data_IF_987886567459
#
_entry.id   IF_987886567459
#
_cell.length_a   1.000
_cell.length_b   1.000
_cell.length_c   1.000
_cell.angle_alpha   90.00
_cell.angle_beta   90.00
_cell.angle_gamma   90.00
#
_symmetry.space_group_name_H-M   'P 1'
#
loop_
_entity.id
_entity.type
_entity.pdbx_description
1 polymer ?
#
# COMPACT_ATOMS: atom_id res chain seq x y z
N UNK A 1 15.15 -4.98 10.34
CA UNK A 1 13.97 -5.40 10.99
C UNK A 1 12.52 -5.36 10.49
N UNK A 2 12.30 -6.75 9.79
CA UNK A 2 10.93 -7.06 9.31
C UNK A 2 9.78 -7.32 10.11
N UNK A 3 9.48 -6.15 11.04
CA UNK A 3 8.31 -6.79 11.86
C UNK A 3 6.88 -7.37 11.22
N UNK A 4 6.56 -7.80 11.18
CA UNK A 4 5.20 -8.54 10.68
C UNK A 4 3.93 -7.45 10.75
N UNK A 5 4.01 -7.23 12.49
CA UNK A 5 2.86 -6.07 12.67
C UNK A 5 2.86 -5.09 11.83
N UNK A 6 4.23 -4.62 11.43
CA UNK A 6 4.30 -3.09 10.34
C UNK A 6 3.78 -3.63 9.09
N UNK A 7 4.09 -4.26 8.71
CA UNK A 7 3.37 -4.97 7.27
C UNK A 7 1.58 -5.20 7.25
N UNK A 8 1.41 -5.97 8.67
CA UNK A 8 -0.14 -5.87 9.07
C UNK A 8 -0.71 -4.69 9.25
N UNK A 9 0.07 -3.16 9.87
CA UNK A 9 -0.81 -1.96 9.98
C UNK A 9 -0.50 -1.40 8.54
N UNK A 10 0.16 -2.08 7.77
CA UNK A 10 0.71 -1.14 6.21
C UNK A 10 -0.98 -1.25 6.04
N UNK A 11 -0.87 -2.62 5.35
CA UNK A 11 -1.62 -3.48 4.53
C UNK A 11 -2.93 -2.90 4.97
N UNK A 12 -3.62 -2.90 6.33
CA UNK A 12 -4.62 -2.27 6.68
C UNK A 12 -5.14 -1.41 6.81
N UNK A 13 -4.04 -0.15 6.79
CA UNK A 13 -4.31 1.54 6.66
C UNK A 13 -5.00 1.49 5.29
N UNK A 14 -3.49 0.18 4.10
CA UNK A 14 -4.17 0.69 2.57
C UNK A 14 -5.52 0.39 2.29
N UNK A 15 -6.28 -0.85 2.78
CA UNK A 15 -7.25 -1.76 2.59
C UNK A 15 -8.73 -1.07 3.14
N UNK A 16 -8.62 0.15 3.84
CA UNK A 16 -9.54 1.38 3.56
C UNK A 16 -9.57 1.88 2.72
N UNK A 17 -9.16 2.30 1.87
CA UNK A 17 -8.86 3.34 0.32
C UNK A 17 -10.31 2.55 -0.49
N UNK A 18 -11.19 3.68 -0.64
CA UNK A 18 -12.49 3.02 -1.75
C UNK A 18 -12.14 2.17 -3.37
N UNK A 19 -12.09 1.28 -3.62
CA UNK A 19 -11.91 0.57 -5.03
C UNK A 19 -10.60 -0.36 -4.62
N UNK A 20 -10.30 -0.64 -3.15
CA UNK A 20 -8.98 -1.08 -3.03
C UNK A 20 -9.54 -2.89 -2.53
N UNK A 21 -8.98 -3.74 -3.63
CA UNK A 21 -9.11 -5.32 -3.77
C UNK A 21 -8.49 -5.28 -2.98
N UNK A 22 -6.87 -5.60 -3.04
CA UNK A 22 -5.75 -6.13 -2.43
C UNK A 22 -4.45 -5.46 -2.33
N UNK A 23 -4.10 -5.60 -1.15
CA UNK A 23 -2.74 -4.82 -0.58
C UNK A 23 -1.86 -6.12 -0.36
N UNK A 24 -0.77 -5.66 -0.80
CA UNK A 24 0.52 -6.38 -0.10
C UNK A 24 2.04 -5.86 -0.15
N UNK A 25 2.20 -5.74 1.07
CA UNK A 25 3.42 -5.10 1.40
C UNK A 25 4.75 -6.24 1.67
N UNK A 26 5.92 -5.74 0.88
CA UNK A 26 7.14 -6.17 1.66
C UNK A 26 8.21 -5.31 1.83
N UNK A 27 8.18 -5.47 3.07
CA UNK A 27 9.52 -4.34 4.18
C UNK A 27 10.88 -5.01 3.53
N UNK A 28 10.65 -6.50 3.52
CA UNK A 28 12.76 -7.05 3.36
C UNK A 28 12.26 -6.17 1.68
N UNK A 29 11.98 -6.17 0.59
CA UNK A 29 11.98 -5.68 -0.77
C UNK A 29 11.92 -4.23 -0.54
N UNK A 30 11.30 -3.57 0.39
CA UNK A 30 10.57 -2.08 0.44
C UNK A 30 9.93 -1.84 -0.84
N UNK A 31 8.41 -2.67 -1.19
CA UNK A 31 7.58 -2.70 -1.94
C UNK A 31 6.16 -3.11 -1.45
N UNK A 32 5.23 -1.91 -1.86
CA UNK A 32 3.91 -2.04 -1.64
C UNK A 32 3.31 -2.07 -2.67
N UNK A 33 2.66 -3.67 -3.16
CA UNK A 33 1.63 -3.38 -4.28
C UNK A 33 0.07 -3.51 -4.00
N UNK A 34 -0.40 -2.76 -4.60
CA UNK A 34 -1.98 -2.28 -4.52
C UNK A 34 -2.87 -2.40 -5.50
N UNK A 35 -4.05 -3.78 -5.26
CA UNK A 35 -4.96 -3.98 -6.57
C UNK A 35 -6.20 -3.12 -5.79
N UNK A 36 -6.50 -2.35 -7.05
CA UNK A 36 -7.62 -0.75 -6.97
C UNK A 36 -8.42 -1.30 -7.92
N UNK A 37 -9.88 -1.17 -8.12
CA UNK A 37 -10.62 -0.93 -9.26
C UNK A 37 -10.90 0.32 -9.24
N UNK A 38 -10.28 1.45 -9.27
CA UNK A 38 -10.35 3.28 -8.99
C UNK A 38 -8.74 3.49 -9.04
N UNK A 39 -8.79 4.79 -9.34
CA UNK A 39 -7.48 5.37 -9.38
C UNK A 39 -7.84 5.98 -8.20
N UNK A 40 -6.63 5.63 -7.48
CA UNK A 40 -6.03 6.02 -5.88
C UNK A 40 -5.31 7.55 -6.29
N UNK A 41 -5.30 7.99 -5.51
CA UNK A 41 -4.57 9.09 -5.53
C UNK A 41 -3.02 9.06 -4.37
N UNK A 42 -2.06 8.50 -5.43
CA UNK A 42 -0.72 8.30 -4.69
C UNK A 42 -0.35 9.08 -3.83
N UNK A 43 -0.73 10.48 -3.52
CA UNK A 43 -0.11 11.03 -2.58
C UNK A 43 -1.19 10.64 -0.98
N UNK A 44 -2.08 10.33 -1.12
CA UNK A 44 -3.00 9.91 -0.02
C UNK A 44 -2.33 8.99 0.08
N UNK A 45 -2.06 7.89 -0.82
CA UNK A 45 -1.84 6.07 -0.11
C UNK A 45 0.03 6.46 0.56
N UNK A 46 0.48 7.07 -0.25
CA UNK A 46 2.05 7.45 0.59
C UNK A 46 1.70 8.26 1.97
N UNK A 47 0.86 9.28 2.28
CA UNK A 47 0.50 9.70 3.63
C UNK A 47 0.07 8.49 4.74
N UNK A 48 -0.67 7.86 4.25
CA UNK A 48 -1.67 6.54 5.07
C UNK A 48 -0.27 5.59 5.45
N UNK A 49 0.62 5.81 4.67
CA UNK A 49 1.89 4.56 4.89
C UNK A 49 3.00 5.20 5.92
N UNK A 50 3.19 6.48 6.00
CA UNK A 50 4.06 7.02 6.44
C UNK A 50 2.74 7.41 8.26
N UNK A 51 1.85 7.74 8.07
CA UNK A 51 1.08 7.64 9.09
C UNK A 51 1.00 6.20 9.90
N UNK A 52 1.19 5.76 9.53
CA UNK A 52 1.33 3.83 9.78
C UNK A 52 2.37 3.77 10.48
N UNK A 53 3.51 4.46 11.00
CA UNK A 53 4.52 5.04 11.78
C UNK A 53 5.98 3.87 10.92
N UNK A 54 6.25 4.42 9.93
CA UNK A 54 7.02 3.60 9.11
C UNK A 54 7.92 4.94 8.45
N UNK A 55 8.68 5.42 8.04
CA UNK A 55 9.76 5.98 7.09
C UNK A 55 10.13 4.93 6.23
N UNK A 56 9.70 4.41 5.01
CA UNK A 56 10.05 3.83 4.06
C UNK A 56 10.94 3.99 3.28
N UNK A 57 12.29 4.23 3.48
CA UNK A 57 13.36 4.91 2.43
C UNK A 57 13.09 4.83 0.96
N UNK A 58 12.72 4.14 0.49
CA UNK A 58 11.91 4.15 -0.72
C UNK A 58 11.04 3.24 -0.86
N UNK A 59 9.37 3.26 -1.59
CA UNK A 59 8.56 2.57 -2.08
C UNK A 59 8.27 3.05 -3.46
N UNK A 60 7.85 1.68 -3.83
CA UNK A 60 7.54 1.72 -5.22
C UNK A 60 5.93 1.27 -5.85
N UNK A 61 4.82 2.38 -5.50
CA UNK A 61 3.52 1.78 -5.22
C UNK A 61 3.01 1.42 -6.75
N UNK A 62 2.89 0.33 -7.26
CA UNK A 62 2.24 -0.24 -8.19
C UNK A 62 0.66 -0.17 -8.21
N UNK A 63 -0.33 0.49 -9.10
CA UNK A 63 -1.76 0.49 -8.74
C UNK A 63 -1.85 -0.28 -10.39
N UNK A 64 -2.35 -1.81 -10.15
CA UNK A 64 -2.69 -2.55 -11.13
C UNK A 64 -4.57 -1.90 -10.74
N UNK A 65 -4.67 -1.31 -11.95
CA UNK A 65 -6.09 -1.05 -12.01
C UNK A 65 -6.54 -2.07 -13.28
N UNK A 66 -7.81 -2.81 -12.60
CA UNK A 66 -8.69 -3.85 -13.24
C UNK A 66 -9.42 -3.60 -13.72
N UNK A 67 -9.00 -2.34 -15.24
CA UNK A 67 -9.80 -2.57 -16.03
C UNK A 67 -10.01 -3.20 -17.30
N UNK A 68 -10.40 -4.17 -16.70
CA UNK A 68 -10.75 -5.08 -18.28
C UNK A 68 -12.04 -5.32 -18.23
N UNK A 69 -12.93 -4.53 -18.63
CA UNK A 69 -14.58 -4.77 -19.41
C UNK A 69 -15.38 -4.61 -18.30
#
# INVERSE_FOLDING_TARGET
MTCALCVRTIENALRRFQGVKSVKADLKSGYVVVISEKDLNTQNVIKAIVQSGKPLHSFEVTLLNTLEK
#
